data_IF_164819369716
#
_entry.id   IF_164819369716
#
_cell.length_a   1.000
_cell.length_b   1.000
_cell.length_c   1.000
_cell.angle_alpha   90.00
_cell.angle_beta   90.00
_cell.angle_gamma   90.00
#
_symmetry.space_group_name_H-M   'P 1'
#
loop_
_entity.id
_entity.type
_entity.pdbx_description
1 polymer ?
#
# COMPACT_ATOMS: atom_id res chain seq x y z
N UNK A 1 15.33 -12.17 3.57
CA UNK A 1 15.32 -11.36 3.44
C UNK A 1 14.37 -10.18 3.58
N UNK A 2 14.02 -9.95 2.35
CA UNK A 2 12.68 -8.78 2.51
C UNK A 2 11.25 -9.47 3.11
N UNK A 3 11.32 -10.54 2.76
CA UNK A 3 10.46 -11.18 3.45
C UNK A 3 10.56 -10.47 4.92
N UNK A 4 11.41 -11.15 5.76
CA UNK A 4 12.07 -10.91 7.38
C UNK A 4 11.16 -8.71 7.70
N UNK A 5 12.07 -7.89 6.87
CA UNK A 5 11.75 -6.38 6.80
C UNK A 5 10.50 -6.20 6.69
N UNK A 6 10.11 -6.67 5.80
CA UNK A 6 8.26 -6.41 5.62
C UNK A 6 7.55 -7.21 6.95
N UNK A 7 8.08 -8.30 8.00
CA UNK A 7 7.06 -8.42 8.81
C UNK A 7 7.98 -7.95 9.92
N UNK A 8 9.02 -6.70 9.97
CA UNK A 8 9.19 -6.29 10.74
C UNK A 8 8.35 -5.21 10.77
N UNK A 9 8.31 -4.24 9.75
CA UNK A 9 7.50 -3.15 9.20
C UNK A 9 5.99 -3.37 9.63
N UNK A 10 5.36 -4.87 9.82
CA UNK A 10 4.07 -4.71 9.94
C UNK A 10 3.89 -4.93 11.61
N UNK A 11 4.62 -5.73 12.00
CA UNK A 11 5.17 -5.56 13.49
C UNK A 11 5.03 -4.51 14.41
N UNK A 12 6.03 -3.90 13.90
CA UNK A 12 6.55 -2.38 14.93
C UNK A 12 6.58 -1.36 14.29
N UNK A 13 5.95 -1.30 12.94
CA UNK A 13 5.93 0.12 12.14
C UNK A 13 4.98 1.05 12.76
N UNK A 14 4.02 0.99 13.20
CA UNK A 14 2.79 1.53 13.69
C UNK A 14 3.32 2.35 14.33
N UNK A 15 4.44 1.16 15.65
CA UNK A 15 4.40 2.12 16.85
C UNK A 15 5.14 3.98 16.59
N UNK A 16 5.97 3.42 15.24
CA UNK A 16 6.66 4.59 15.07
C UNK A 16 6.55 5.86 13.86
N UNK A 17 4.70 5.01 13.62
CA UNK A 17 4.07 5.98 12.27
C UNK A 17 4.29 5.43 10.86
N UNK A 18 5.03 3.96 10.72
CA UNK A 18 5.01 3.40 9.57
C UNK A 18 3.80 2.74 9.00
N UNK A 19 3.64 2.59 8.27
CA UNK A 19 1.96 2.00 7.74
C UNK A 19 2.37 0.60 6.40
N UNK A 20 1.53 -0.23 6.27
CA UNK A 20 2.27 -1.15 5.51
C UNK A 20 1.09 -1.42 5.02
N UNK A 21 0.74 -1.24 3.59
CA UNK A 21 -0.63 -1.67 2.77
C UNK A 21 0.19 -2.62 1.49
N UNK A 22 -0.98 -3.94 1.70
CA UNK A 22 -0.62 -5.08 0.90
C UNK A 22 -1.61 -5.29 0.09
N UNK A 23 -1.55 -5.85 -0.76
CA UNK A 23 -2.69 -6.77 -2.17
C UNK A 23 -2.27 -8.36 -2.61
N UNK A 24 -3.11 -9.11 -2.24
CA UNK A 24 -2.90 -10.57 -2.79
C UNK A 24 -3.70 -10.99 -3.73
N UNK A 25 -3.44 -12.20 -4.19
CA UNK A 25 -5.16 -12.49 -4.87
C UNK A 25 -5.93 -13.16 -3.85
N UNK A 26 -5.38 -14.23 -3.18
CA UNK A 26 -5.59 -14.85 -2.18
C UNK A 26 -4.69 -14.75 -0.94
N UNK A 27 -5.82 -15.24 0.35
CA UNK A 27 -5.20 -14.91 1.92
C UNK A 27 -3.63 -15.75 1.75
N UNK A 28 -4.13 -17.55 1.85
CA UNK A 28 -2.79 -18.13 1.35
C UNK A 28 -1.74 -17.93 1.13
N UNK A 29 -1.46 -16.84 -0.03
CA UNK A 29 -0.57 -16.20 -0.39
C UNK A 29 0.37 -15.27 0.72
N UNK A 30 -0.41 -14.79 1.29
CA UNK A 30 0.38 -13.70 2.50
C UNK A 30 0.97 -15.29 3.94
N UNK A 31 2.06 -15.05 4.31
CA UNK A 31 2.39 -15.84 5.44
C UNK A 31 1.49 -15.57 6.40
N UNK A 32 1.31 -16.61 7.44
CA UNK A 32 0.37 -16.39 8.77
C UNK A 32 0.79 -15.07 9.72
N UNK A 33 2.29 -14.94 10.21
CA UNK A 33 2.50 -13.98 11.03
C UNK A 33 2.53 -12.92 10.23
N UNK A 34 2.01 -12.12 8.97
CA UNK A 34 2.18 -11.26 8.27
C UNK A 34 1.02 -10.72 8.44
N UNK A 35 0.09 -11.61 7.77
CA UNK A 35 -1.93 -11.63 7.91
C UNK A 35 -2.07 -11.45 9.08
N UNK A 36 -1.74 -12.15 10.20
CA UNK A 36 -2.58 -11.80 11.80
C UNK A 36 -1.85 -10.03 12.25
N UNK A 37 -0.80 -9.77 11.22
CA UNK A 37 -0.33 -8.43 11.79
C UNK A 37 -1.42 -7.42 10.77
N UNK A 38 -1.92 -7.99 10.11
CA UNK A 38 -2.67 -7.17 8.96
C UNK A 38 -4.19 -6.90 10.04
N UNK A 39 -4.24 -5.59 10.38
CA UNK A 39 -5.67 -5.11 10.94
C UNK A 39 -6.67 -4.92 9.96
N UNK A 40 -6.51 -3.95 9.38
CA UNK A 40 -7.43 -3.43 8.45
C UNK A 40 -7.33 -4.27 7.11
N UNK A 41 -8.57 -4.51 7.13
CA UNK A 41 -8.69 -6.13 5.53
C UNK A 41 -9.77 -5.45 4.89
N UNK A 42 -9.45 -5.64 3.24
CA UNK A 42 -10.55 -4.78 2.51
C UNK A 42 -10.38 -6.48 2.06
N UNK A 43 -11.41 -7.22 1.44
CA UNK A 43 -11.69 -8.07 1.20
C UNK A 43 -12.69 -8.30 -0.25
N UNK A 44 -11.91 -8.18 -1.63
CA UNK A 44 -12.77 -8.16 -2.94
C UNK A 44 -13.46 -9.50 -3.05
N UNK A 45 -13.91 -9.76 -4.18
CA UNK A 45 -14.35 -10.82 -4.95
C UNK A 45 -13.34 -12.12 -4.74
N UNK A 46 -13.07 -13.28 -4.03
CA UNK A 46 -12.13 -13.86 -4.36
C UNK A 46 -12.78 -15.53 -5.10
N UNK A 47 -11.97 -16.24 -5.69
CA UNK A 47 -12.42 -17.28 -6.22
C UNK A 47 -13.10 -18.16 -5.65
N UNK A 48 -12.50 -18.76 -4.73
CA UNK A 48 -13.00 -19.34 -3.64
C UNK A 48 -13.25 -18.54 -2.70
N UNK A 49 -14.91 -18.74 -2.06
CA UNK A 49 -14.94 -18.08 -0.86
C UNK A 49 -14.81 -19.01 0.03
N UNK A 50 -14.49 -19.82 0.59
CA UNK A 50 -14.04 -20.86 1.58
C UNK A 50 -12.81 -20.18 1.81
N UNK A 51 -11.62 -19.31 1.35
CA UNK A 51 -10.76 -18.93 2.15
C UNK A 51 -10.99 -17.48 2.52
N UNK A 52 -12.05 -16.89 2.73
CA UNK A 52 -12.48 -15.43 2.81
C UNK A 52 -12.18 -15.66 4.52
N UNK A 53 -11.14 -14.69 4.95
CA UNK A 53 -10.57 -14.02 6.81
C UNK A 53 -11.32 -13.50 7.15
N UNK A 54 -12.77 -12.55 6.60
CA UNK A 54 -13.71 -12.16 7.25
C UNK A 54 -14.85 -12.75 7.30
N UNK A 55 -15.60 -13.32 6.24
CA UNK A 55 -16.81 -14.17 6.40
C UNK A 55 -17.16 -14.88 5.03
N UNK A 56 -16.87 -16.17 5.63
CA UNK A 56 -17.51 -16.73 4.48
C UNK A 56 -18.68 -17.04 3.66
N UNK A 57 -19.52 -16.29 4.62
CA UNK A 57 -20.66 -16.79 4.13
C UNK A 57 -21.75 -15.66 3.37
N UNK A 58 -20.76 -14.20 3.48
CA UNK A 58 -20.70 -13.02 2.62
C UNK A 58 -20.43 -13.15 1.68
N UNK A 59 -18.62 -13.76 1.31
CA UNK A 59 -18.13 -13.97 0.76
C UNK A 59 -18.66 -14.51 -0.77
N UNK A 60 -19.41 -15.88 -0.01
CA UNK A 60 -20.74 -16.66 -1.41
C UNK A 60 -21.28 -15.41 -2.25
N UNK A 61 -21.68 -14.36 -0.92
CA UNK A 61 -22.84 -13.04 -1.90
C UNK A 61 -22.08 -12.21 -2.66
N UNK A 62 -20.46 -12.66 -2.37
CA UNK A 62 -19.90 -11.19 -3.98
C UNK A 62 -20.15 -12.63 -5.78
N UNK A 63 -21.12 -13.68 -6.01
CA UNK A 63 -20.87 -13.60 -7.16
C UNK A 63 -21.47 -12.82 -7.84
N UNK A 64 -20.58 -12.62 -9.16
CA UNK A 64 -21.09 -12.00 -10.45
C UNK A 64 -20.83 -10.31 -10.12
N UNK A 65 -20.62 -10.16 -9.22
CA UNK A 65 -20.56 -8.84 -9.06
C UNK A 65 -19.27 -7.91 -9.85
N UNK A 66 -19.78 -6.73 -10.05
CA UNK A 66 -18.90 -5.77 -10.94
C UNK A 66 -17.61 -5.82 -9.86
N UNK A 67 -16.24 -5.65 -10.64
CA UNK A 67 -15.42 -5.29 -10.75
C UNK A 67 -15.16 -4.33 -9.16
N UNK A 68 -14.39 -4.03 -7.67
CA UNK A 68 -15.09 -2.70 -6.58
C UNK A 68 -15.70 -3.85 -5.89
N UNK A 69 -16.23 -4.11 -6.12
CA UNK A 69 -16.98 -4.90 -4.73
C UNK A 69 -16.14 -6.25 -4.22
N UNK A 70 -16.50 -5.89 -2.59
CA UNK A 70 -15.76 -6.52 -1.51
C UNK A 70 -16.94 -6.36 -0.43
N UNK A 71 -15.89 -7.20 0.74
CA UNK A 71 -16.31 -7.14 2.47
C UNK A 71 -15.52 -6.95 2.82
N UNK A 72 -16.16 -6.48 4.26
CA UNK A 72 -15.24 -5.40 5.31
C UNK A 72 -15.79 -6.09 6.34
N UNK A 73 -14.75 -6.12 7.69
CA UNK A 73 -15.29 -6.77 9.21
C UNK A 73 -16.64 -5.66 9.26
N UNK A 74 -17.59 -6.25 9.80
CA UNK A 74 -17.94 -7.92 10.41
C UNK A 74 -18.43 -8.54 9.56
N UNK A 75 -18.27 -8.61 8.23
CA UNK A 75 -19.11 -9.02 6.67
C UNK A 75 -19.94 -7.76 5.94
N UNK A 76 -19.54 -6.51 6.42
CA UNK A 76 -20.23 -5.52 5.37
C UNK A 76 -20.10 -5.44 4.12
N UNK A 77 -20.79 -5.53 3.04
CA UNK A 77 -20.34 -4.71 1.47
C UNK A 77 -20.18 -3.65 1.48
N UNK A 78 -18.91 -3.37 0.28
CA UNK A 78 -18.13 -2.19 0.14
C UNK A 78 -18.26 -2.20 -1.36
N UNK A 79 -18.31 -0.77 -1.89
CA UNK A 79 -17.62 -0.68 -3.28
C UNK A 79 -16.59 0.00 -3.42
N UNK A 80 -15.34 -0.13 -4.33
CA UNK A 80 -14.74 0.69 -4.19
C UNK A 80 -14.85 1.47 -5.13
N UNK A 81 -14.47 2.94 -4.29
CA UNK A 81 -14.64 4.45 -5.18
C UNK A 81 -13.70 4.47 -6.23
N UNK A 82 -14.11 5.03 -7.38
CA UNK A 82 -13.43 5.39 -8.65
C UNK A 82 -11.75 6.58 -8.16
N UNK A 83 -10.28 6.73 -8.28
CA UNK A 83 -9.72 7.40 -7.79
C UNK A 83 -9.87 8.33 -9.13
N UNK A 84 -10.98 9.08 -8.98
CA UNK A 84 -11.63 10.47 -9.91
C UNK A 84 -11.92 11.56 -9.04
N UNK A 85 -11.87 12.92 -9.22
CA UNK A 85 -13.07 13.70 -8.55
C UNK A 85 -13.31 14.61 -9.47
N UNK A 86 -13.73 14.31 -10.70
CA UNK A 86 -14.63 15.28 -11.71
C UNK A 86 -16.50 14.69 -11.79
N UNK A 87 -16.44 14.31 -10.84
CA UNK A 87 -18.27 13.78 -10.78
C UNK A 87 -18.42 12.43 -11.41
N UNK A 88 -17.78 11.89 -12.17
CA UNK A 88 -18.56 10.92 -13.09
C UNK A 88 -18.33 9.31 -12.05
N UNK A 89 -18.96 8.91 -12.11
CA UNK A 89 -19.45 6.89 -11.52
C UNK A 89 -19.04 6.18 -12.96
N UNK A 90 -18.10 6.48 -13.84
CA UNK A 90 -17.92 5.53 -15.20
C UNK A 90 -16.04 5.24 -15.04
N UNK A 91 -16.38 4.23 -15.65
CA UNK A 91 -14.67 3.80 -15.75
C UNK A 91 -14.24 4.91 -16.92
N UNK A 92 -14.79 4.84 -17.79
CA UNK A 92 -14.66 5.39 -18.67
C UNK A 92 -14.03 6.82 -18.83
N UNK A 93 -12.30 6.51 -19.28
CA UNK A 93 -11.43 7.77 -19.35
C UNK A 93 -11.02 7.92 -18.11
N UNK A 94 -11.50 6.81 -17.12
CA UNK A 94 -10.46 6.87 -15.93
C UNK A 94 -9.02 7.26 -16.20
N UNK A 95 -8.51 6.59 -16.94
CA UNK A 95 -6.52 6.90 -16.80
C UNK A 95 -6.67 8.43 -16.77
N UNK A 96 -7.03 9.05 -17.56
CA UNK A 96 -7.21 10.80 -17.63
C UNK A 96 -7.42 11.76 -16.80
N UNK A 97 -8.85 11.02 -16.05
CA UNK A 97 -9.14 11.93 -15.01
C UNK A 97 -8.45 11.41 -13.49
N UNK A 98 -7.73 10.41 -13.66
CA UNK A 98 -6.82 10.18 -12.40
C UNK A 98 -5.95 11.02 -12.33
N UNK A 99 -5.01 11.20 -14.41
CA UNK A 99 -3.73 12.01 -14.39
C UNK A 99 -3.98 13.79 -14.06
N UNK A 100 -5.27 13.73 -14.42
CA UNK A 100 -5.52 15.55 -14.02
C UNK A 100 -5.99 15.49 -12.38
N UNK A 101 -6.78 14.87 -11.49
CA UNK A 101 -6.44 14.54 -10.22
C UNK A 101 -4.94 14.69 -9.65
N UNK A 102 -4.28 13.85 -10.14
CA UNK A 102 -2.95 14.31 -9.59
C UNK A 102 -1.78 15.15 -10.01
N UNK A 103 -2.49 16.21 -11.02
CA UNK A 103 -1.86 17.72 -11.37
C UNK A 103 -2.02 18.31 -10.77
N UNK A 104 -3.15 18.37 -10.09
CA UNK A 104 -4.03 19.43 -9.66
C UNK A 104 -3.96 19.02 -7.86
N UNK A 105 -4.12 17.93 -7.49
CA UNK A 105 -3.43 17.78 -6.25
C UNK A 105 -1.89 18.38 -6.30
N UNK A 106 -0.78 18.04 -7.11
CA UNK A 106 0.62 18.79 -7.40
C UNK A 106 0.90 20.19 -7.04
N UNK A 107 -0.48 20.65 -8.20
CA UNK A 107 -0.08 22.11 -8.24
C UNK A 107 -0.49 23.24 -7.41
N UNK A 108 -1.65 22.04 -6.17
CA UNK A 108 -2.48 22.59 -5.10
C UNK A 108 -1.53 22.40 -3.73
N UNK A 109 -0.41 21.49 -3.57
CA UNK A 109 0.65 21.32 -2.47
C UNK A 109 1.65 22.44 -2.63
N UNK A 110 1.52 23.19 -1.55
CA UNK A 110 2.46 24.22 -1.02
C UNK A 110 3.49 23.57 -0.08
N UNK A 111 3.48 22.51 0.30
CA UNK A 111 4.50 21.52 1.31
C UNK A 111 5.34 21.45 0.72
N UNK A 112 6.19 20.46 2.02
CA UNK A 112 7.06 19.63 1.70
C UNK A 112 6.74 18.01 1.30
N UNK A 113 7.62 17.96 -0.27
CA UNK A 113 7.47 17.14 -1.41
C UNK A 113 7.85 15.49 -0.10
N UNK A 114 7.65 14.14 -0.29
CA UNK A 114 7.62 12.91 0.12
C UNK A 114 9.27 13.22 -0.36
N UNK A 115 10.45 12.91 0.56
CA UNK A 115 11.37 12.51 0.30
C UNK A 115 11.72 11.39 -1.11
N UNK A 116 12.22 11.86 -1.73
CA UNK A 116 13.01 10.59 -2.96
C UNK A 116 13.96 9.61 -2.45
N UNK A 117 13.27 8.48 -3.00
CA UNK A 117 14.37 7.21 -2.81
C UNK A 117 15.99 7.63 -2.82
N UNK A 118 16.54 7.28 -2.01
CA UNK A 118 18.27 7.27 -2.27
C UNK A 118 18.19 5.85 -3.03
N UNK A 119 19.13 5.92 -4.49
CA UNK A 119 19.15 4.78 -4.92
C UNK A 119 20.72 4.78 -4.86
N UNK A 120 21.62 3.56 -4.60
CA UNK A 120 22.87 3.69 -5.21
C UNK A 120 23.35 4.09 -7.03
N UNK A 121 24.75 5.29 -6.28
CA UNK A 121 24.58 5.67 -7.84
C UNK A 121 25.74 4.40 -8.45
N UNK A 122 25.28 4.25 -9.77
CA UNK A 122 26.23 3.28 -10.77
C UNK A 122 27.44 3.66 -10.51
N UNK A 123 28.51 4.76 -10.35
CA UNK A 123 29.31 4.93 -10.21
C UNK A 123 29.49 5.75 -8.82
N UNK A 124 30.58 5.69 -7.55
CA UNK A 124 30.47 6.11 -6.50
C UNK A 124 32.07 6.93 -6.78
N UNK A 125 32.39 7.93 -7.12
CA UNK A 125 33.86 8.44 -6.42
C UNK A 125 34.52 8.23 -5.34
N UNK A 126 35.61 8.59 -4.71
CA UNK A 126 36.34 8.22 -3.78
C UNK A 126 35.83 9.60 -2.81
N UNK A 127 35.42 10.71 -3.21
CA UNK A 127 34.67 11.45 -2.41
C UNK A 127 33.54 11.70 -1.96
N UNK A 128 33.06 11.38 -2.98
CA UNK A 128 31.34 10.79 -2.28
C UNK A 128 31.52 9.76 -1.37
N UNK A 129 32.17 8.85 -1.50
CA UNK A 129 32.40 7.67 -0.95
C UNK A 129 33.03 8.90 0.82
N UNK A 130 33.89 8.77 0.46
CA UNK A 130 33.98 9.79 1.70
C UNK A 130 33.24 10.65 2.51
N UNK A 131 32.62 11.24 1.67
CA UNK A 131 31.21 12.14 2.51
C UNK A 131 30.36 11.51 2.83
N UNK A 132 29.78 10.25 2.50
CA UNK A 132 28.80 9.30 2.77
C UNK A 132 29.38 8.96 4.22
N UNK A 133 30.72 8.51 4.28
CA UNK A 133 30.92 8.01 5.67
C UNK A 133 30.82 8.98 6.58
N UNK A 134 31.36 10.14 6.31
CA UNK A 134 31.28 11.11 7.51
C UNK A 134 29.84 11.25 8.08
N UNK A 135 28.85 11.61 7.10
CA UNK A 135 27.41 11.78 6.93
C UNK A 135 27.09 10.73 8.20
N UNK A 136 27.34 9.25 7.69
CA UNK A 136 26.75 8.19 8.48
C UNK A 136 27.61 8.02 9.76
N UNK A 137 28.66 8.47 10.56
CA UNK A 137 29.69 8.52 11.07
C UNK A 137 29.76 9.83 11.79
N UNK A 138 29.06 10.87 11.79
CA UNK A 138 29.63 12.32 12.61
C UNK A 138 30.49 12.15 13.33
N UNK A 139 32.01 12.81 13.63
CA UNK A 139 32.63 12.67 14.05
C UNK A 139 32.20 13.45 16.16
N UNK A 140 31.77 12.98 16.43
CA UNK A 140 31.22 13.52 18.10
C UNK A 140 30.17 12.65 18.40
N UNK A 141 29.61 11.81 17.96
CA UNK A 141 28.83 10.59 19.35
C UNK A 141 29.42 9.97 19.92
N UNK A 142 30.59 10.55 20.82
CA UNK A 142 31.42 9.81 21.85
C UNK A 142 30.43 9.85 23.11
#
# INVERSE_FOLDING_TARGET
>A
EADEIVQDIASRGLGVGVHLMLSANRWNEIRAALRDSITGRLELRLNDPGESEISRTAARGLRAVVPGRGIIAPGNMFHASLPRADALAAAEGLTQAQQRLVTELRTGWNGTEAPPLRVLGEHIDAGELAAAVEAAHPRGAG
#
